data_IF_195171743257
#
_entry.id   IF_195171743257
#
_cell.length_a   1.000
_cell.length_b   1.000
_cell.length_c   1.000
_cell.angle_alpha   90.00
_cell.angle_beta   90.00
_cell.angle_gamma   90.00
#
_symmetry.space_group_name_H-M   'P 1'
#
loop_
_entity.id
_entity.type
_entity.pdbx_description
1 polymer ?
#
# COMPACT_ATOMS: atom_id res chain seq x y z
N UNK A 1 38.99 -32.35 21.86
CA UNK A 1 38.88 -30.98 21.76
C UNK A 1 38.12 -30.65 20.22
N UNK A 2 37.49 -31.69 19.64
CA UNK A 2 37.49 -31.76 18.15
C UNK A 2 35.92 -31.74 18.21
N UNK A 3 34.67 -31.79 19.14
CA UNK A 3 33.35 -31.49 19.18
C UNK A 3 32.71 -30.59 19.07
N UNK A 4 33.53 -29.50 19.83
CA UNK A 4 33.02 -28.03 19.98
C UNK A 4 33.25 -27.04 18.34
N UNK A 5 33.69 -27.69 17.63
CA UNK A 5 34.63 -26.80 16.50
C UNK A 5 33.20 -26.72 15.17
N UNK A 6 32.74 -28.32 15.18
CA UNK A 6 31.86 -28.76 14.66
C UNK A 6 30.29 -28.00 14.30
N UNK A 7 29.97 -27.43 15.44
CA UNK A 7 28.87 -27.27 15.83
C UNK A 7 28.77 -25.43 15.38
N UNK A 8 29.93 -24.64 15.79
CA UNK A 8 29.86 -23.39 15.67
C UNK A 8 30.39 -23.29 13.96
N UNK A 9 31.00 -24.21 13.11
CA UNK A 9 31.22 -23.99 11.52
C UNK A 9 29.83 -24.14 11.15
N UNK A 10 29.06 -25.00 11.54
CA UNK A 10 27.50 -25.38 10.98
C UNK A 10 26.63 -24.31 11.73
N UNK A 11 26.89 -23.39 12.79
CA UNK A 11 25.99 -22.64 12.89
C UNK A 11 26.50 -20.78 12.03
N UNK A 12 27.70 -21.00 12.03
CA UNK A 12 28.52 -19.94 10.58
C UNK A 12 27.65 -20.15 9.45
N UNK A 13 27.52 -21.26 8.74
CA UNK A 13 27.35 -21.39 8.08
C UNK A 13 25.72 -21.41 7.65
N UNK A 14 25.17 -21.99 8.68
CA UNK A 14 23.37 -21.57 8.52
C UNK A 14 23.05 -20.28 8.41
N UNK A 15 23.97 -19.42 9.21
CA UNK A 15 23.67 -18.15 9.41
C UNK A 15 23.66 -16.88 7.84
N UNK A 16 25.51 -17.18 7.05
CA UNK A 16 25.81 -17.04 5.82
C UNK A 16 23.86 -17.27 5.09
N UNK A 17 24.08 -18.71 5.01
CA UNK A 17 22.85 -18.97 3.72
C UNK A 17 21.30 -18.17 4.23
N UNK A 18 21.15 -18.13 5.72
CA UNK A 18 20.18 -17.33 6.18
C UNK A 18 20.10 -15.40 5.64
N UNK A 19 21.42 -15.02 5.70
CA UNK A 19 21.51 -13.41 5.43
C UNK A 19 21.10 -13.42 3.90
N UNK A 20 21.78 -14.44 3.42
CA UNK A 20 21.69 -14.50 1.67
C UNK A 20 20.51 -14.99 1.26
N UNK A 21 20.01 -15.28 1.81
CA UNK A 21 18.09 -15.99 1.37
C UNK A 21 17.69 -14.59 1.67
N UNK A 22 16.71 -14.34 0.68
CA UNK A 22 15.86 -12.72 0.70
C UNK A 22 14.58 -12.72 1.48
N UNK A 23 13.94 -14.20 1.66
CA UNK A 23 12.54 -14.46 2.01
C UNK A 23 13.10 -14.60 3.99
N UNK A 24 14.07 -15.33 4.30
CA UNK A 24 15.23 -15.33 5.66
C UNK A 24 14.97 -13.65 6.31
N UNK A 25 15.57 -13.12 5.50
CA UNK A 25 15.53 -11.59 5.82
C UNK A 25 14.44 -10.83 5.86
N UNK A 26 13.72 -10.60 5.00
CA UNK A 26 12.88 -10.23 4.97
C UNK A 26 11.73 -10.80 6.70
N UNK A 27 11.56 -12.29 6.69
CA UNK A 27 10.76 -12.48 7.67
C UNK A 27 11.77 -11.60 8.76
N UNK A 28 13.29 -11.93 9.06
CA UNK A 28 13.35 -11.90 10.25
C UNK A 28 13.52 -10.22 10.55
N UNK A 29 13.31 -9.16 9.55
CA UNK A 29 13.14 -7.75 9.45
C UNK A 29 11.74 -7.51 10.37
N UNK A 30 10.95 -8.06 9.63
CA UNK A 30 9.21 -8.40 10.10
C UNK A 30 9.21 -8.81 11.00
N UNK A 31 10.23 -9.72 12.09
CA UNK A 31 9.96 -9.64 13.29
C UNK A 31 10.98 -9.24 14.07
N UNK A 32 11.96 -7.79 13.51
CA UNK A 32 12.35 -7.68 14.79
C UNK A 32 11.48 -6.17 14.91
N UNK A 33 10.47 -5.61 13.54
CA UNK A 33 9.63 -4.76 13.89
C UNK A 33 8.26 -5.24 14.63
N UNK A 34 8.04 -6.19 14.71
CA UNK A 34 6.69 -6.38 15.54
C UNK A 34 7.19 -6.84 17.29
N UNK A 35 8.75 -7.27 17.12
CA UNK A 35 9.42 -7.00 18.80
C UNK A 35 9.15 -5.36 19.18
N UNK A 36 9.92 -4.54 18.62
CA UNK A 36 10.29 -3.38 18.56
C UNK A 36 8.74 -2.88 18.88
N UNK A 37 7.86 -2.80 17.91
CA UNK A 37 6.10 -2.18 18.26
C UNK A 37 5.94 -2.72 20.05
N UNK A 38 6.03 -4.24 20.03
CA UNK A 38 5.24 -4.15 21.35
C UNK A 38 5.82 -4.27 22.67
N UNK A 39 7.52 -3.95 22.45
CA UNK A 39 8.83 -2.97 23.39
C UNK A 39 7.89 -1.94 23.62
N UNK A 40 7.57 -1.07 22.26
CA UNK A 40 7.42 0.45 22.60
C UNK A 40 6.05 0.35 23.30
N UNK A 41 4.94 -0.63 23.06
CA UNK A 41 3.92 -0.25 23.96
C UNK A 41 3.94 -0.62 24.95
N UNK A 42 4.57 -1.95 25.63
CA UNK A 42 4.93 -2.13 26.89
C UNK A 42 5.54 -1.15 27.26
N UNK A 43 6.35 -0.20 27.35
CA UNK A 43 7.46 0.97 27.43
C UNK A 43 6.06 2.47 27.66
N UNK A 44 4.92 2.37 27.86
CA UNK A 44 4.06 2.76 27.95
C UNK A 44 3.74 4.46 27.48
N UNK A 45 4.58 4.48 25.88
CA UNK A 45 4.09 5.75 25.42
C UNK A 45 2.38 5.97 25.04
N UNK A 46 2.69 7.17 25.09
CA UNK A 46 1.24 7.78 25.20
C UNK A 46 0.96 7.90 23.35
N UNK A 47 -0.20 8.15 23.06
CA UNK A 47 -1.13 7.91 21.24
C UNK A 47 -0.53 9.49 21.09
N UNK A 48 -0.49 9.23 20.25
CA UNK A 48 0.10 11.36 19.83
C UNK A 48 -1.35 11.82 18.82
N UNK A 49 -1.44 12.90 19.28
CA UNK A 49 -2.43 13.85 18.69
C UNK A 49 -2.92 13.45 17.36
N UNK A 50 -2.68 13.16 16.45
CA UNK A 50 -3.50 12.66 15.21
C UNK A 50 -3.85 11.32 15.38
N UNK A 51 -3.26 10.35 16.07
CA UNK A 51 -4.11 9.14 16.11
C UNK A 51 -4.99 9.01 16.76
N UNK A 52 -5.31 10.04 18.16
CA UNK A 52 -6.55 10.12 18.25
C UNK A 52 -8.07 10.80 17.43
N UNK A 53 -7.27 11.04 16.63
CA UNK A 53 -8.68 11.58 15.68
C UNK A 53 -9.22 10.30 14.83
N UNK A 54 -8.27 9.33 14.53
CA UNK A 54 -8.31 8.38 13.66
C UNK A 54 -9.55 7.45 14.51
N UNK A 55 -9.08 6.78 16.03
CA UNK A 55 -9.32 6.35 17.22
C UNK A 55 -11.10 6.69 17.09
N UNK A 56 -10.81 8.31 17.33
CA UNK A 56 -12.43 8.82 17.56
C UNK A 56 -13.84 8.73 16.64
N UNK A 57 -12.91 8.48 14.95
CA UNK A 57 -13.59 8.56 13.75
C UNK A 57 -14.29 7.16 13.83
N UNK A 58 -12.88 5.87 14.53
CA UNK A 58 -13.06 4.16 14.22
C UNK A 58 -14.71 4.44 15.59
N UNK A 59 -14.28 5.10 16.53
CA UNK A 59 -15.73 4.53 17.36
C UNK A 59 -16.94 5.02 17.45
N UNK A 60 -16.46 6.20 16.41
CA UNK A 60 -18.19 7.09 15.94
C UNK A 60 -18.51 6.15 14.57
N UNK A 61 -18.02 5.25 13.90
CA UNK A 61 -18.63 4.87 13.09
C UNK A 61 -19.12 3.37 13.24
N UNK A 62 -18.38 3.15 14.83
CA UNK A 62 -19.15 1.74 15.71
C UNK A 62 -20.71 1.70 15.95
N UNK A 63 -20.74 3.38 16.10
CA UNK A 63 -21.74 3.91 17.55
C UNK A 63 -22.41 4.36 16.72
N UNK A 64 -22.32 4.88 15.54
CA UNK A 64 -23.14 6.02 14.86
C UNK A 64 -23.49 5.63 13.80
N UNK A 65 -22.01 5.40 12.52
CA UNK A 65 -22.19 4.62 11.18
C UNK A 65 -21.56 5.61 10.61
N UNK A 66 -21.22 5.61 9.25
CA UNK A 66 -20.24 6.17 8.63
C UNK A 66 -20.28 7.45 8.54
N UNK A 67 -21.73 8.04 8.42
CA UNK A 67 -22.20 9.56 8.43
C UNK A 67 -21.12 10.25 9.34
N UNK A 68 -21.48 9.96 10.92
CA UNK A 68 -20.92 9.94 11.74
C UNK A 68 -19.12 10.05 12.01
N UNK A 69 -18.77 9.33 11.28
CA UNK A 69 -17.41 8.99 11.87
C UNK A 69 -16.51 9.89 10.08
N UNK A 70 -17.10 10.29 9.16
CA UNK A 70 -16.63 11.34 8.17
C UNK A 70 -16.77 12.73 8.75
N UNK A 71 -17.80 12.97 9.48
CA UNK A 71 -17.68 14.62 10.08
C UNK A 71 -16.95 14.84 11.22
N UNK A 72 -15.94 13.37 11.75
CA UNK A 72 -14.90 13.83 12.32
C UNK A 72 -13.78 13.20 11.77
N UNK A 73 -13.71 12.86 10.74
CA UNK A 73 -12.55 12.70 9.41
C UNK A 73 -12.80 12.08 8.13
N UNK A 74 -12.94 13.23 7.58
CA UNK A 74 -13.28 13.23 5.64
C UNK A 74 -12.66 11.64 5.38
N UNK A 75 -11.61 11.23 5.28
CA UNK A 75 -11.12 10.02 4.64
C UNK A 75 -11.29 8.75 5.53
N UNK A 76 -12.23 8.18 5.28
CA UNK A 76 -12.27 7.38 6.77
C UNK A 76 -11.51 6.01 6.77
N UNK A 77 -11.01 5.58 5.35
CA UNK A 77 -10.35 4.37 5.31
C UNK A 77 -9.42 3.96 6.24
N UNK A 78 -8.67 4.90 7.03
CA UNK A 78 -7.73 4.58 7.85
C UNK A 78 -8.79 3.98 9.40
N UNK A 79 -9.52 4.56 9.70
CA UNK A 79 -10.87 4.28 10.62
C UNK A 79 -11.54 3.62 10.52
N UNK A 80 -11.61 2.62 9.13
CA UNK A 80 -12.69 1.65 8.39
C UNK A 80 -12.15 0.39 9.46
N UNK A 81 -10.37 0.49 8.82
CA UNK A 81 -9.67 -1.22 9.58
C UNK A 81 -9.75 -0.77 10.11
N UNK A 82 -9.64 0.52 11.47
CA UNK A 82 -9.30 0.01 13.16
C UNK A 82 -10.84 -0.04 13.78
N UNK A 83 -11.85 0.08 13.66
CA UNK A 83 -13.05 -0.48 13.46
C UNK A 83 -13.07 -1.55 12.97
N UNK A 84 -12.74 -2.45 12.12
CA UNK A 84 -13.04 -3.29 11.79
C UNK A 84 -11.94 -4.60 12.86
N UNK A 85 -10.96 -4.51 13.10
CA UNK A 85 -9.97 -4.56 14.04
C UNK A 85 -10.70 -4.53 15.30
N UNK A 86 -11.28 -3.65 16.38
CA UNK A 86 -12.56 -3.53 17.34
C UNK A 86 -13.19 -4.56 17.16
N UNK A 87 -14.24 -4.80 15.81
CA UNK A 87 -15.02 -5.65 15.87
C UNK A 87 -15.31 -7.20 15.55
N UNK A 88 -13.45 -7.45 15.26
CA UNK A 88 -13.32 -9.19 15.35
C UNK A 88 -12.79 -9.04 16.23
N UNK A 89 -11.50 -8.49 16.93
CA UNK A 89 -11.09 -9.00 18.22
C UNK A 89 -11.60 -8.46 19.45
N UNK A 90 -12.70 -7.22 19.47
CA UNK A 90 -12.97 -7.12 21.33
C UNK A 90 -11.95 -6.15 21.75
N UNK A 91 -10.93 -5.82 21.04
CA UNK A 91 -10.02 -5.19 21.61
C UNK A 91 -10.34 -3.31 21.95
N UNK A 92 -9.15 -2.50 22.69
CA UNK A 92 -9.54 -1.33 22.84
C UNK A 92 -8.80 -0.42 21.41
N UNK A 93 -10.19 0.75 21.22
CA UNK A 93 -9.22 1.45 20.16
C UNK A 93 -8.39 1.55 20.16
N UNK A 94 -7.40 2.14 21.03
CA UNK A 94 -5.89 2.25 20.99
C UNK A 94 -5.15 1.26 20.65
N UNK A 95 -5.37 -0.26 21.14
CA UNK A 95 -4.65 -1.23 20.62
C UNK A 95 -5.27 -1.61 19.30
N UNK A 96 -6.52 -2.25 19.21
CA UNK A 96 -6.61 -1.64 17.39
C UNK A 96 -5.99 -0.81 16.25
N UNK A 97 -5.81 0.41 16.43
CA UNK A 97 -5.16 1.61 16.19
C UNK A 97 -3.57 0.82 16.22
N UNK A 98 -3.40 0.60 17.02
CA UNK A 98 -1.35 0.02 17.66
C UNK A 98 -0.94 -1.18 16.31
N UNK A 99 -2.04 -2.34 16.41
CA UNK A 99 -1.91 -3.56 15.82
C UNK A 99 -1.99 -2.99 14.24
N UNK A 100 -3.17 -2.07 13.83
CA UNK A 100 -3.02 -1.46 11.99
C UNK A 100 -1.71 -0.80 11.93
N UNK A 101 -1.32 -0.53 12.82
CA UNK A 101 0.36 0.78 12.67
C UNK A 101 1.18 -0.21 12.76
N UNK A 102 1.60 -1.21 13.48
CA UNK A 102 2.48 -2.41 13.20
C UNK A 102 2.25 -3.38 11.97
N UNK A 103 1.33 -3.24 11.54
CA UNK A 103 0.54 -4.44 10.15
C UNK A 103 1.28 -3.24 8.97
N UNK A 104 1.15 -2.08 8.85
CA UNK A 104 1.58 -0.99 8.31
C UNK A 104 3.25 -0.75 7.93
N UNK A 105 3.50 -1.15 9.22
CA UNK A 105 5.19 -0.41 9.66
C UNK A 105 6.13 -1.88 8.92
N UNK A 106 5.09 -3.18 9.26
CA UNK A 106 5.88 -4.88 8.43
C UNK A 106 5.99 -4.82 7.12
N UNK A 107 4.77 -4.29 6.15
CA UNK A 107 4.48 -3.97 5.22
C UNK A 107 5.64 -2.90 4.38
N UNK A 108 5.68 -1.90 5.15
CA UNK A 108 6.85 -1.19 4.68
C UNK A 108 7.76 -2.11 4.95
N UNK A 109 8.60 -2.15 5.80
CA UNK A 109 9.67 -2.84 5.80
C UNK A 109 10.25 -4.12 4.84
N UNK A 110 9.15 -4.84 4.91
CA UNK A 110 8.85 -6.16 3.77
C UNK A 110 9.37 -5.63 2.10
N UNK A 111 7.99 -3.95 2.03
CA UNK A 111 8.25 -3.97 0.80
C UNK A 111 9.88 -3.49 0.34
N UNK A 112 10.35 -2.76 1.03
CA UNK A 112 11.64 -1.74 0.97
C UNK A 112 13.01 -3.05 0.44
N UNK A 113 12.60 -4.04 1.73
CA UNK A 113 13.74 -5.19 1.52
C UNK A 113 13.47 -6.04 0.03
N UNK A 114 12.44 -5.87 -0.14
CA UNK A 114 11.93 -6.87 -1.51
C UNK A 114 12.39 -5.74 -2.41
N UNK A 115 12.16 -4.47 -2.63
CA UNK A 115 12.79 -3.54 -3.26
C UNK A 115 13.81 -3.58 -3.68
N UNK A 116 14.51 -2.96 -2.48
CA UNK A 116 15.76 -2.57 -2.70
C UNK A 116 16.81 -3.76 -3.26
N UNK A 117 16.08 -4.80 -2.60
CA UNK A 117 17.08 -6.13 -3.28
C UNK A 117 17.06 -6.80 -4.54
N UNK A 118 16.00 -6.13 -5.49
CA UNK A 118 15.63 -6.54 -6.73
C UNK A 118 16.30 -5.18 -7.63
N UNK A 119 16.35 -3.97 -6.67
CA UNK A 119 17.37 -3.21 -7.49
C UNK A 119 18.72 -3.82 -7.66
N UNK A 120 19.26 -4.35 -6.41
CA UNK A 120 20.79 -5.10 -6.34
C UNK A 120 20.86 -5.91 -7.35
N UNK A 121 20.17 -6.65 -7.88
CA UNK A 121 20.24 -8.12 -8.11
C UNK A 121 20.77 -8.47 -7.74
N UNK A 122 21.44 -9.79 -8.15
CA UNK A 122 22.21 -11.10 -7.92
C UNK A 122 23.32 -10.93 -6.78
N UNK A 123 23.88 -9.44 -6.69
CA UNK A 123 25.29 -9.06 -5.80
C UNK A 123 24.37 -8.38 -4.54
N UNK A 124 23.26 -8.41 -4.90
CA UNK A 124 22.79 -7.48 -3.13
C UNK A 124 22.37 -8.13 -2.38
N UNK A 125 22.80 -7.87 -1.05
CA UNK A 125 23.20 -8.69 0.32
C UNK A 125 21.58 -8.26 0.76
N UNK A 126 20.69 -8.99 0.46
CA UNK A 126 19.22 -8.85 1.53
C UNK A 126 18.98 -8.22 3.06
N UNK A 127 19.91 -8.28 3.49
CA UNK A 127 20.60 -7.91 4.65
C UNK A 127 21.09 -5.89 4.87
N UNK A 128 21.07 -6.19 4.12
CA UNK A 128 21.98 -4.76 3.99
C UNK A 128 20.83 -3.55 4.12
N UNK A 129 19.84 -3.72 3.48
CA UNK A 129 18.42 -2.78 3.17
C UNK A 129 17.46 -2.99 4.27
N UNK A 130 17.82 -4.27 5.01
CA UNK A 130 17.17 -4.82 6.11
C UNK A 130 17.68 -3.85 6.90
N UNK A 131 19.28 -3.39 7.21
CA UNK A 131 19.77 -2.84 8.47
C UNK A 131 19.61 -1.51 8.24
N UNK A 132 19.65 -0.69 7.11
CA UNK A 132 19.36 0.36 6.69
C UNK A 132 17.65 0.98 7.36
N UNK A 133 16.64 -0.11 6.98
CA UNK A 133 15.15 0.30 7.44
C UNK A 133 15.01 0.26 9.13
N UNK A 134 15.89 -0.82 9.52
CA UNK A 134 15.80 -0.83 10.80
C UNK A 134 16.96 0.39 11.72
N UNK A 135 17.42 1.36 11.07
CA UNK A 135 18.52 2.06 11.83
C UNK A 135 17.58 3.14 11.51
N UNK A 136 16.40 3.40 10.03
CA UNK A 136 15.64 4.93 10.38
C UNK A 136 15.11 5.73 11.54
N UNK A 137 15.95 6.74 11.95
CA UNK A 137 15.18 7.26 13.36
C UNK A 137 13.70 7.42 12.77
N UNK A 138 12.92 7.60 12.05
CA UNK A 138 11.55 7.43 11.89
C UNK A 138 11.63 6.16 13.01
N UNK A 139 11.74 5.14 13.28
CA UNK A 139 11.53 4.28 13.85
C UNK A 139 11.61 4.33 15.31
N UNK A 140 12.04 5.83 16.02
CA UNK A 140 11.90 6.52 17.21
C UNK A 140 10.25 6.64 16.99
N UNK A 141 9.92 7.05 16.45
CA UNK A 141 8.03 7.50 16.57
C UNK A 141 7.51 5.99 16.39
N UNK A 142 7.76 4.94 16.97
CA UNK A 142 7.33 3.45 16.63
C UNK A 142 5.76 3.33 17.22
N UNK A 143 5.18 4.50 18.32
CA UNK A 143 3.97 4.33 18.88
C UNK A 143 2.88 5.26 17.75
N UNK A 144 3.43 6.46 17.48
CA UNK A 144 2.96 7.59 16.94
C UNK A 144 1.90 6.61 15.67
N UNK A 145 0.46 7.17 15.48
CA UNK A 145 -0.31 6.33 14.73
C UNK A 145 -0.44 7.10 14.10
N UNK A 146 0.37 6.97 12.58
CA UNK A 146 0.18 7.70 11.40
C UNK A 146 -0.72 7.12 10.53
N UNK A 147 -1.21 7.34 9.61
CA UNK A 147 -1.90 6.79 8.39
C UNK A 147 -1.13 6.34 7.32
N UNK A 148 -0.04 7.65 7.17
CA UNK A 148 0.86 7.76 6.09
C UNK A 148 1.61 6.45 6.26
N UNK A 149 2.17 5.37 7.03
CA UNK A 149 2.69 4.14 6.96
C UNK A 149 2.19 3.38 6.13
N UNK A 150 0.75 3.66 6.11
CA UNK A 150 -0.28 2.12 5.20
C UNK A 150 0.21 2.77 3.92
N UNK A 151 0.10 4.01 3.54
CA UNK A 151 0.53 5.16 2.10
C UNK A 151 1.59 4.49 1.04
N UNK A 152 2.77 4.61 2.73
CA UNK A 152 4.26 4.48 2.02
C UNK A 152 4.37 2.93 1.66
N UNK A 153 3.83 1.97 3.19
CA UNK A 153 4.14 0.60 2.75
C UNK A 153 3.62 0.27 1.43
N UNK A 154 2.54 0.18 1.33
CA UNK A 154 1.31 0.10 0.22
C UNK A 154 2.11 0.57 -1.16
N UNK A 155 2.41 1.78 -1.20
CA UNK A 155 3.20 2.55 -2.18
C UNK A 155 4.55 1.82 -2.47
N UNK A 156 5.17 1.41 -1.55
CA UNK A 156 6.52 0.44 -1.63
C UNK A 156 6.34 -0.80 -2.44
N UNK A 157 5.50 -1.27 -1.75
CA UNK A 157 4.62 -2.62 -2.11
C UNK A 157 4.27 -2.71 -3.88
N UNK A 158 3.68 -1.41 -3.91
CA UNK A 158 3.26 -1.60 -5.66
C UNK A 158 4.43 -0.96 -6.51
N UNK A 159 5.43 -0.45 -6.18
CA UNK A 159 6.56 -0.59 -6.90
C UNK A 159 7.26 -2.06 -7.51
N UNK A 160 7.10 -2.91 -6.49
CA UNK A 160 7.47 -4.25 -7.02
C UNK A 160 6.99 -4.93 -7.96
N UNK A 161 6.08 -4.86 -8.18
CA UNK A 161 5.54 -5.52 -9.15
C UNK A 161 5.00 -4.62 -10.60
N UNK A 162 5.25 -3.33 -10.35
CA UNK A 162 5.42 -2.03 -11.32
C UNK A 162 7.32 -2.15 -11.83
N UNK A 163 8.18 -2.57 -10.96
CA UNK A 163 9.60 -2.59 -11.30
C UNK A 163 9.55 -4.10 -12.07
N UNK A 164 8.71 -4.43 -11.74
CA UNK A 164 9.00 -6.20 -12.56
C UNK A 164 8.42 -5.72 -14.25
N UNK A 165 7.14 -5.11 -14.23
CA UNK A 165 6.43 -4.68 -15.27
C UNK A 165 7.37 -3.90 -16.06
N UNK A 166 8.32 -3.09 -15.90
CA UNK A 166 9.24 -2.44 -16.14
C UNK A 166 10.86 -3.42 -16.77
N UNK A 167 10.95 -3.81 -16.20
CA UNK A 167 12.48 -4.51 -16.28
C UNK A 167 11.93 -6.16 -17.09
N UNK A 168 10.98 -6.78 -17.38
CA UNK A 168 10.80 -8.26 -18.06
C UNK A 168 10.51 -7.90 -19.03
N UNK A 169 10.35 -6.59 -19.84
CA UNK A 169 9.12 -6.51 -21.05
C UNK A 169 8.03 -6.29 -21.38
N UNK A 170 7.66 -8.05 -20.48
CA UNK A 170 6.39 -8.14 -20.88
C UNK A 170 5.47 -8.06 -19.68
N UNK A 171 4.03 -7.33 -20.61
CA UNK A 171 3.40 -6.96 -19.18
C UNK A 171 2.03 -8.37 -19.03
N UNK A 172 2.41 -8.71 -17.71
CA UNK A 172 1.13 -9.70 -17.44
C UNK A 172 0.06 -9.00 -16.42
N UNK A 173 -1.08 -9.62 -16.23
CA UNK A 173 -2.35 -9.55 -15.75
C UNK A 173 -1.90 -9.43 -14.30
N UNK A 174 -0.85 -10.03 -13.33
CA UNK A 174 -0.80 -10.96 -12.50
C UNK A 174 -0.07 -9.37 -12.16
N UNK A 175 0.98 -9.06 -12.45
CA UNK A 175 1.64 -7.80 -11.62
C UNK A 175 1.05 -6.33 -11.97
N UNK A 176 0.31 -6.20 -13.20
CA UNK A 176 -0.75 -4.92 -13.07
C UNK A 176 -2.17 -5.35 -12.14
N UNK A 177 -2.76 -6.14 -11.59
CA UNK A 177 -3.31 -6.71 -10.61
C UNK A 177 -2.61 -6.05 -9.20
N UNK A 178 -1.71 -7.31 -9.12
CA UNK A 178 -0.83 -6.80 -7.94
C UNK A 178 -0.46 -5.52 -7.52
N UNK A 179 0.03 -4.90 -8.65
CA UNK A 179 0.08 -3.22 -8.75
C UNK A 179 -1.37 -2.46 -8.19
N UNK A 180 -2.37 -3.04 -8.35
CA UNK A 180 -3.16 -2.01 -8.39
C UNK A 180 -3.87 -1.94 -7.35
N UNK A 181 -3.92 -3.45 -6.98
CA UNK A 181 -4.50 -4.17 -5.10
C UNK A 181 -3.72 -3.00 -4.26
N UNK A 182 -2.65 -2.88 -4.61
CA UNK A 182 -1.32 -2.12 -3.31
C UNK A 182 -2.00 -0.71 -3.35
N UNK A 183 -2.31 -0.46 -4.72
CA UNK A 183 -2.60 1.09 -4.81
C UNK A 183 -4.04 1.11 -4.10
N UNK A 184 -5.16 0.58 -4.84
CA UNK A 184 -6.46 0.61 -4.04
C UNK A 184 -5.93 0.50 -1.95
N UNK A 185 -5.17 -0.05 -1.51
CA UNK A 185 -5.16 -0.50 -0.46
C UNK A 185 -4.25 0.92 0.38
N UNK A 186 -3.12 1.63 -0.49
CA UNK A 186 -2.50 2.50 -0.01
C UNK A 186 -3.56 3.73 -0.33
N UNK A 187 -4.31 4.27 -1.51
CA UNK A 187 -5.69 4.97 -1.07
C UNK A 187 -6.47 4.69 -0.63
N UNK A 188 -6.82 4.03 0.10
CA UNK A 188 -7.40 3.98 1.42
C UNK A 188 -6.94 5.21 2.40
N UNK A 189 -5.58 4.31 2.95
CA UNK A 189 -5.07 5.78 3.41
C UNK A 189 -5.14 7.23 3.37
N UNK A 190 -4.60 7.54 1.82
CA UNK A 190 -4.56 8.64 1.84
C UNK A 190 -4.63 8.94 0.13
N UNK A 191 -5.22 10.47 -0.36
CA UNK A 191 -6.17 10.66 -1.35
C UNK A 191 -5.10 10.62 -2.46
N UNK A 192 -3.76 10.80 -2.10
CA UNK A 192 -2.41 11.19 -2.27
C UNK A 192 -2.55 10.06 -3.61
N UNK A 193 -2.39 8.94 -3.23
CA UNK A 193 -2.41 7.57 -4.28
C UNK A 193 -2.62 7.58 -4.95
N UNK A 194 -4.22 8.35 -5.11
CA UNK A 194 -5.03 8.50 -6.73
C UNK A 194 -4.09 9.30 -7.38
N UNK A 195 -3.55 10.22 -7.46
CA UNK A 195 -2.19 10.95 -8.27
C UNK A 195 -1.01 9.48 -8.81
N UNK A 196 -0.76 8.74 -8.26
CA UNK A 196 0.31 7.99 -8.30
C UNK A 196 -1.09 6.67 -9.03
N UNK A 197 -2.06 6.60 -9.22
CA UNK A 197 -2.88 5.45 -9.61
C UNK A 197 -2.97 6.59 -11.17
N UNK A 198 -3.04 7.30 -11.46
CA UNK A 198 -3.61 8.32 -12.52
C UNK A 198 -2.23 8.35 -13.38
N UNK A 199 -1.13 8.58 -12.70
CA UNK A 199 0.48 8.84 -13.80
C UNK A 199 0.90 7.51 -13.56
N UNK A 200 0.85 6.70 -13.22
CA UNK A 200 2.37 5.17 -13.52
C UNK A 200 1.55 4.93 -14.91
N UNK A 201 0.12 5.01 -15.54
CA UNK A 201 -0.23 4.17 -17.08
C UNK A 201 0.85 4.91 -17.87
N UNK A 202 0.77 6.47 -17.66
CA UNK A 202 1.50 7.47 -19.10
C UNK A 202 2.95 6.91 -18.78
N UNK A 203 3.28 6.96 -17.42
CA UNK A 203 4.95 6.93 -17.03
C UNK A 203 5.09 5.39 -17.66
N UNK A 204 4.80 4.71 -17.70
CA UNK A 204 4.87 3.39 -18.68
C UNK A 204 5.41 3.54 -20.30
N UNK A 205 4.77 4.88 -20.47
CA UNK A 205 5.06 5.56 -21.90
C UNK A 205 6.76 5.71 -22.28
N UNK A 206 7.21 6.00 -21.39
CA UNK A 206 8.57 6.78 -20.97
C UNK A 206 9.77 4.94 -21.27
N UNK A 207 9.66 3.95 -20.72
CA UNK A 207 9.90 2.90 -20.54
C UNK A 207 11.07 2.47 -22.11
N UNK A 208 11.96 2.20 -22.05
CA UNK A 208 12.73 1.60 -22.78
C UNK A 208 12.18 0.65 -23.74
N UNK A 209 12.05 0.40 -24.89
CA UNK A 209 11.74 -0.86 -25.66
C UNK A 209 11.00 -0.55 -26.78
N UNK A 210 10.21 -1.71 -27.22
CA UNK A 210 9.38 -1.57 -28.32
C UNK A 210 7.95 -0.67 -28.09
N UNK A 211 7.75 -0.36 -29.07
CA UNK A 211 6.52 0.47 -28.61
C UNK A 211 4.90 -0.10 -28.45
N UNK A 212 4.97 -1.45 -28.98
CA UNK A 212 3.46 -2.12 -28.64
C UNK A 212 3.71 -2.45 -27.57
N UNK A 213 5.20 -3.24 -26.82
CA UNK A 213 5.12 -3.60 -25.64
C UNK A 213 4.98 -2.42 -24.95
N UNK A 214 5.24 -1.25 -24.67
CA UNK A 214 4.67 -0.04 -24.00
C UNK A 214 3.65 0.59 -23.78
N UNK A 215 2.72 0.55 -25.28
CA UNK A 215 1.35 0.56 -25.51
C UNK A 215 0.39 -0.34 -24.74
N UNK A 216 0.72 -1.48 -24.73
CA UNK A 216 0.50 -3.12 -24.37
C UNK A 216 0.40 -2.39 -22.47
N UNK A 217 1.70 -2.35 -21.81
CA UNK A 217 1.13 -2.37 -20.63
C UNK A 217 0.43 -0.91 -19.94
N UNK A 218 1.25 0.40 -20.74
CA UNK A 218 0.35 1.00 -20.13
C UNK A 218 -1.30 0.99 -20.36
N UNK A 219 -2.13 0.51 -21.38
CA UNK A 219 -2.98 0.16 -21.40
C UNK A 219 -3.97 -0.93 -20.94
N UNK A 220 -3.18 -1.86 -20.14
CA UNK A 220 -3.51 -2.59 -19.25
C UNK A 220 -3.59 -2.01 -18.06
N UNK A 221 -2.77 -0.89 -17.53
CA UNK A 221 -2.66 -0.37 -16.38
C UNK A 221 -4.02 0.62 -16.41
N UNK A 222 -4.59 1.29 -17.51
CA UNK A 222 -5.28 1.87 -17.58
C UNK A 222 -6.82 1.23 -17.81
N UNK A 223 -6.67 -0.11 -18.34
CA UNK A 223 -8.25 -0.53 -18.56
C UNK A 223 -8.29 -0.61 -17.05
N UNK A 224 -7.51 -1.66 -15.89
CA UNK A 224 -7.64 -2.12 -14.83
C UNK A 224 -7.69 -0.37 -14.07
N UNK A 225 -7.77 0.38 -14.23
CA UNK A 225 -7.80 1.81 -13.52
C UNK A 225 -9.51 2.31 -13.87
N UNK A 226 -9.38 1.99 -15.15
CA UNK A 226 -10.75 2.95 -15.40
C UNK A 226 -11.88 2.13 -15.83
N UNK A 227 -11.66 0.72 -15.84
CA UNK A 227 -13.02 -0.01 -16.03
C UNK A 227 -13.60 -0.22 -14.92
N UNK A 228 -13.09 -0.74 -13.36
CA UNK A 228 -14.08 -0.33 -12.60
C UNK A 228 -14.84 0.73 -12.53
N UNK A 229 -14.03 2.41 -12.35
CA UNK A 229 -14.83 3.62 -12.59
C UNK A 229 -15.47 3.32 -13.53
N UNK A 230 -15.70 3.17 -14.93
CA UNK A 230 -16.75 3.35 -16.05
C UNK A 230 -17.46 2.58 -15.30
N UNK A 231 -17.56 0.78 -15.26
CA UNK A 231 -18.53 0.03 -14.44
C UNK A 231 -19.33 0.22 -13.78
N UNK A 232 -18.71 1.60 -12.59
CA UNK A 232 -19.08 2.11 -11.81
C UNK A 232 -20.10 2.92 -12.27
N UNK A 233 -19.68 3.93 -13.23
CA UNK A 233 -20.66 4.79 -13.93
C UNK A 233 -21.48 4.51 -14.56
N UNK A 234 -21.45 3.55 -15.30
CA UNK A 234 -22.58 3.17 -16.34
C UNK A 234 -23.83 2.32 -15.01
N UNK A 235 -23.34 1.59 -14.28
CA UNK A 235 -24.29 0.92 -13.16
C UNK A 235 -25.43 1.96 -12.18
N UNK A 236 -24.26 3.31 -12.14
CA UNK A 236 -24.77 4.27 -11.59
C UNK A 236 -26.05 5.28 -12.68
N UNK A 237 -25.66 5.42 -13.99
CA UNK A 237 -25.98 5.75 -15.03
C UNK A 237 -27.94 4.98 -14.95
N UNK A 238 -27.30 3.77 -15.12
CA UNK A 238 -28.70 2.76 -15.51
C UNK A 238 -30.07 2.61 -13.93
N UNK A 239 -29.26 3.39 -12.85
CA UNK A 239 -30.19 3.70 -11.56
C UNK A 239 -30.62 5.04 -11.66
N UNK A 240 -30.45 5.70 -12.51
CA UNK A 240 -30.94 6.86 -12.67
C UNK A 240 -31.21 7.69 -13.77
N UNK A 241 -31.44 7.63 -14.91
CA UNK A 241 -32.12 7.77 -15.80
C UNK A 241 -31.33 9.34 -16.20
N UNK A 242 -31.80 10.47 -15.24
CA UNK A 242 -31.95 11.94 -15.15
C UNK A 242 -30.30 12.15 -15.30
N UNK A 243 -29.31 10.82 -15.03
CA UNK A 243 -27.97 11.50 -15.52
C UNK A 243 -27.60 11.33 -17.30
N UNK A 244 -28.44 10.54 -17.96
CA UNK A 244 -28.09 10.41 -19.07
C UNK A 244 -28.94 11.27 -19.81
N UNK A 245 -29.92 12.07 -19.18
CA UNK A 245 -30.69 12.95 -19.68
C UNK A 245 -29.86 14.36 -19.72
N UNK A 246 -28.76 14.32 -18.48
CA UNK A 246 -27.92 15.96 -18.50
C UNK A 246 -26.75 15.42 -20.03
N UNK A 247 -26.41 14.13 -19.82
CA UNK A 247 -25.15 14.13 -21.09
C UNK A 247 -25.88 14.33 -22.32
N UNK A 248 -27.17 13.33 -22.73
CA UNK A 248 -27.55 14.09 -24.12
C UNK A 248 -27.64 15.41 -24.10
N UNK A 249 -28.44 16.15 -23.17
CA UNK A 249 -28.33 17.74 -23.08
C UNK A 249 -26.99 18.47 -23.60
N UNK A 250 -26.58 18.24 -23.28
CA UNK A 250 -24.72 18.22 -23.64
C UNK A 250 -24.11 18.31 -25.10
N UNK A 251 -24.72 16.90 -25.13
CA UNK A 251 -24.28 16.61 -26.45
C UNK A 251 -25.05 17.01 -27.87
N UNK A 252 -26.45 17.90 -27.53
CA UNK A 252 -27.65 18.53 -27.83
C UNK A 252 -26.86 19.97 -27.78
N UNK A 253 -26.00 20.67 -27.21
CA UNK A 253 -25.63 21.70 -26.89
C UNK A 253 -23.70 21.71 -27.49
N UNK A 254 -23.47 20.75 -28.04
CA UNK A 254 -22.36 20.56 -28.39
C UNK A 254 -22.25 20.24 -30.18
N UNK A 255 -24.08 20.10 -30.65
CA UNK A 255 -24.13 19.66 -31.98
C UNK A 255 -23.88 21.34 -32.64
N UNK A 256 -22.94 21.64 -33.24
CA UNK A 256 -22.78 22.90 -33.96
C UNK A 256 -23.77 23.53 -35.04
N UNK A 257 -24.64 22.35 -35.73
CA UNK A 257 -25.39 22.54 -36.49
C UNK A 257 -27.15 23.50 -35.45
N UNK A 258 -27.21 23.71 -34.40
CA UNK A 258 -28.25 24.13 -33.81
C UNK A 258 -27.59 26.16 -33.92
N UNK A 259 -26.47 26.11 -34.00
CA UNK A 259 -26.15 27.38 -34.32
C UNK A 259 -26.02 28.36 -35.13
N UNK A 260 -25.97 27.13 -36.42
CA UNK A 260 -25.80 27.72 -38.07
C UNK A 260 -27.29 27.94 -38.97
N UNK A 261 -28.23 28.38 -37.70
CA UNK A 261 -29.26 29.00 -38.40
C UNK A 261 -29.69 30.84 -38.42
#
# INVERSE_FOLDING_TARGET
>A
MGVRTRGIRQWRRRLELATENPGCVRIATAVAVLVAMVWAHAAGDVINRDGIIYVRAAQALLDQGLAASMAIYNWPGYSLLIAAVIRLSGTTPEMAAAVINGVCWMVLADAFVRLAHRLDGAAGRPWVPALVILSLPVFGHRLEIYRDWGYLGFGLLACVPLLRLWQSGRARWRDVIAWFAAMLVALSFRIEAAALIVLTPPVLLLRPGPWLERLRAAGMLAAIVLGPALLLGLALAMRDPVLLGKFADLLTYADLSNYLA
#
